data_IF_823422504340
#
_entry.id   IF_823422504340
#
_cell.length_a   1.000
_cell.length_b   1.000
_cell.length_c   1.000
_cell.angle_alpha   90.00
_cell.angle_beta   90.00
_cell.angle_gamma   90.00
#
_symmetry.space_group_name_H-M   'P 1'
#
loop_
_entity.id
_entity.type
_entity.pdbx_description
1 polymer ?
#
# COMPACT_ATOMS: atom_id res chain seq x y z
N UNK A 1 -3.76 -9.26 -10.43
CA UNK A 1 -4.95 -9.10 -10.92
C UNK A 1 -5.98 -9.00 -10.13
N UNK A 2 -6.67 -7.68 -11.13
CA UNK A 2 -7.96 -6.89 -10.06
C UNK A 2 -8.84 -8.00 -10.04
N UNK A 3 -9.07 -8.72 -11.11
CA UNK A 3 -10.70 -9.06 -11.54
C UNK A 3 -10.57 -10.46 -10.11
N UNK A 4 -9.78 -11.28 -10.10
CA UNK A 4 -9.80 -12.29 -9.16
C UNK A 4 -9.18 -11.63 -8.22
N UNK A 5 -8.79 -10.56 -7.90
CA UNK A 5 -8.17 -10.15 -6.54
C UNK A 5 -6.91 -11.04 -6.15
N UNK A 6 -5.45 -11.42 -7.48
CA UNK A 6 -4.27 -12.40 -6.97
C UNK A 6 -3.13 -11.21 -7.08
N UNK A 7 -2.67 -11.12 -5.87
CA UNK A 7 -1.14 -10.50 -6.31
C UNK A 7 0.26 -11.57 -6.21
N UNK A 8 0.58 -11.62 -7.50
CA UNK A 8 1.96 -12.42 -7.17
C UNK A 8 3.32 -11.90 -7.65
N UNK A 9 4.18 -12.11 -6.88
CA UNK A 9 5.91 -11.89 -6.45
C UNK A 9 6.53 -12.96 -7.13
N UNK A 10 7.59 -12.63 -8.29
CA UNK A 10 8.21 -13.70 -9.43
C UNK A 10 7.17 -15.02 -9.32
N UNK A 11 6.09 -14.39 -9.73
CA UNK A 11 5.59 -15.94 -10.58
C UNK A 11 4.77 -16.45 -9.36
N UNK A 12 5.26 -15.92 -8.13
CA UNK A 12 4.59 -16.89 -7.06
C UNK A 12 2.96 -16.21 -6.63
N UNK A 13 1.92 -16.73 -6.33
CA UNK A 13 1.05 -16.28 -5.45
C UNK A 13 1.42 -16.04 -3.90
N UNK A 14 1.11 -14.59 -3.82
CA UNK A 14 1.03 -13.47 -1.62
C UNK A 14 0.07 -13.67 -1.87
N UNK A 15 -0.58 -14.59 -0.76
CA UNK A 15 -1.98 -13.72 0.30
C UNK A 15 -1.70 -12.70 0.94
N UNK A 16 -2.81 -12.09 0.49
CA UNK A 16 -2.39 -10.43 1.06
C UNK A 16 -4.03 -10.50 1.72
N UNK A 17 -3.69 -10.05 3.01
CA UNK A 17 -5.33 -9.24 3.88
C UNK A 17 -6.08 -8.66 2.81
N UNK A 18 -7.33 -8.27 2.67
CA UNK A 18 -8.06 -7.02 2.77
C UNK A 18 -7.42 -5.97 2.56
N UNK A 19 -7.05 -5.51 3.52
CA UNK A 19 -6.52 -4.34 3.60
C UNK A 19 -5.21 -4.19 3.05
N UNK A 20 -4.14 -5.06 3.39
CA UNK A 20 -3.35 -5.08 2.40
C UNK A 20 -3.36 -4.84 0.84
N UNK A 21 -4.64 -6.03 0.59
CA UNK A 21 -4.78 -5.63 -0.88
C UNK A 21 -5.38 -4.13 -1.69
N UNK A 22 -6.19 -4.07 -0.66
CA UNK A 22 -6.71 -2.23 -0.74
C UNK A 22 -5.49 -1.10 -0.72
N UNK A 23 -4.59 -1.39 0.52
CA UNK A 23 -3.26 -0.47 -0.37
C UNK A 23 -2.57 -0.41 -0.45
N UNK A 24 -2.30 -1.53 -1.79
CA UNK A 24 -2.10 -2.22 -3.03
C UNK A 24 -2.31 -1.49 -4.34
N UNK A 25 -3.73 -1.79 -4.09
CA UNK A 25 -3.95 -0.94 -5.37
C UNK A 25 -4.44 0.38 -5.15
N UNK A 26 -4.39 0.98 -3.96
CA UNK A 26 -4.48 2.32 -4.26
C UNK A 26 -3.15 2.89 -4.75
N UNK A 27 -1.67 2.37 -4.31
CA UNK A 27 -0.18 2.67 -4.76
C UNK A 27 -0.25 2.19 -6.06
N UNK A 28 -0.94 1.28 -6.59
CA UNK A 28 -0.49 0.83 -8.61
C UNK A 28 -1.60 1.39 -8.60
N UNK A 29 -2.94 2.14 -8.33
CA UNK A 29 -3.70 3.45 -9.20
C UNK A 29 -2.88 4.44 -9.57
N UNK A 30 -1.68 4.80 -8.85
CA UNK A 30 -1.16 6.04 -8.78
C UNK A 30 0.52 5.95 -8.41
N UNK A 31 0.66 4.99 -9.41
CA UNK A 31 2.44 4.62 -9.20
C UNK A 31 3.77 5.62 -9.58
N UNK A 32 3.97 5.98 -8.76
CA UNK A 32 5.40 6.96 -8.14
C UNK A 32 4.80 8.32 -7.67
N UNK A 33 3.49 8.15 -7.22
CA UNK A 33 2.91 9.20 -6.94
C UNK A 33 2.65 9.42 -5.55
N UNK A 34 3.59 10.09 -4.38
CA UNK A 34 3.46 10.24 -3.21
C UNK A 34 1.80 10.43 -2.54
N UNK A 35 1.49 9.22 -1.81
CA UNK A 35 0.12 9.22 -0.82
C UNK A 35 0.41 9.49 0.30
N UNK A 36 -0.07 10.49 1.04
CA UNK A 36 -0.44 11.04 2.30
C UNK A 36 -0.64 9.79 2.85
N UNK A 37 -0.40 9.86 4.34
CA UNK A 37 -1.14 8.87 5.51
C UNK A 37 -2.29 8.91 5.58
N UNK A 38 -2.61 10.39 5.64
CA UNK A 38 -4.03 10.87 6.07
C UNK A 38 -4.78 10.15 4.80
N UNK A 39 -4.81 10.46 3.68
CA UNK A 39 -5.33 9.73 2.45
C UNK A 39 -5.02 8.18 2.34
N UNK A 40 -4.41 7.44 2.31
CA UNK A 40 -4.40 6.20 3.10
C UNK A 40 -5.48 5.53 3.85
N UNK A 41 -5.35 6.19 4.95
CA UNK A 41 -6.36 6.05 5.84
C UNK A 41 -7.65 6.81 5.48
N UNK A 42 -7.78 7.63 5.39
CA UNK A 42 -9.22 7.45 5.11
C UNK A 42 -9.93 6.10 3.78
N UNK A 43 -9.28 6.04 2.77
CA UNK A 43 -9.34 5.57 1.48
C UNK A 43 -9.24 4.10 1.77
N UNK A 44 -8.82 3.25 2.46
CA UNK A 44 -8.70 1.77 3.03
C UNK A 44 -9.59 1.41 4.06
N UNK A 45 -9.63 2.50 5.22
CA UNK A 45 -10.70 2.23 6.54
C UNK A 45 -11.39 2.93 6.63
N UNK A 46 -11.96 4.02 5.78
CA UNK A 46 -13.13 4.86 5.55
C UNK A 46 -13.24 5.37 6.61
N UNK A 47 -11.84 6.02 7.38
CA UNK A 47 -12.30 6.82 8.61
C UNK A 47 -12.28 8.29 8.33
N UNK A 48 -12.79 9.15 9.33
CA UNK A 48 -12.90 10.51 9.75
C UNK A 48 -11.20 10.92 10.00
N UNK A 49 -11.49 12.15 9.68
CA UNK A 49 -10.56 13.30 9.99
C UNK A 49 -10.05 13.40 11.69
N UNK A 50 -8.86 12.61 12.28
CA UNK A 50 -8.53 12.51 13.13
C UNK A 50 -8.05 11.62 13.29
N UNK A 51 -8.25 10.38 13.02
CA UNK A 51 -7.66 8.83 13.32
C UNK A 51 -6.60 8.43 13.13
N UNK A 52 -5.58 7.67 14.18
CA UNK A 52 -4.13 7.46 14.22
C UNK A 52 -3.99 7.12 12.77
N UNK A 53 -3.01 7.49 12.35
CA UNK A 53 -2.21 7.37 10.76
C UNK A 53 -1.38 6.12 11.41
N UNK A 54 -0.53 5.67 12.52
CA UNK A 54 0.26 4.69 13.12
C UNK A 54 -0.56 3.48 12.00
N UNK A 55 -1.94 3.02 11.96
CA UNK A 55 -2.33 1.95 11.56
C UNK A 55 -1.43 1.80 9.92
N UNK A 56 -1.56 2.84 9.27
CA UNK A 56 -0.77 2.67 7.62
C UNK A 56 0.11 2.17 7.49
N UNK A 57 0.88 2.49 9.21
CA UNK A 57 2.62 2.32 8.80
C UNK A 57 2.89 0.95 8.79
N UNK A 58 2.33 0.59 10.09
CA UNK A 58 1.76 -1.18 10.03
C UNK A 58 1.61 -1.90 9.17
N UNK A 59 0.47 -1.85 8.16
CA UNK A 59 -0.35 -2.13 7.08
C UNK A 59 0.96 -2.05 6.05
N UNK A 60 1.76 -0.60 5.77
CA UNK A 60 2.43 -0.93 4.66
C UNK A 60 3.54 -1.51 5.10
N UNK A 61 3.92 -1.69 6.55
CA UNK A 61 5.56 -2.61 6.55
C UNK A 61 5.03 -4.42 6.44
N UNK A 62 3.67 -4.71 6.54
CA UNK A 62 3.32 -5.90 6.65
C UNK A 62 3.10 -6.48 5.05
N UNK A 63 2.72 -5.22 4.23
CA UNK A 63 2.40 -5.24 2.54
C UNK A 63 3.95 -5.48 2.34
N UNK A 64 4.79 -4.95 2.75
CA UNK A 64 6.06 -4.61 2.07
C UNK A 64 6.86 -6.00 2.69
N UNK A 65 6.70 -6.79 3.80
CA UNK A 65 7.14 -7.96 3.97
C UNK A 65 6.79 -9.03 3.04
N UNK A 66 5.63 -8.89 2.57
CA UNK A 66 4.63 -9.74 1.51
C UNK A 66 5.31 -9.62 0.07
N UNK A 67 5.49 -8.25 -0.32
CA UNK A 67 5.73 -7.95 -1.93
C UNK A 67 7.28 -6.89 -2.23
N UNK A 68 7.70 -7.58 -0.89
CA UNK A 68 9.30 -6.96 -1.14
C UNK A 68 9.52 -5.39 -0.71
N UNK A 69 10.70 -5.40 0.11
CA UNK A 69 10.73 -3.99 0.95
C UNK A 69 10.90 -2.96 0.25
N UNK A 70 11.50 -3.29 -1.01
CA UNK A 70 11.63 -2.09 -2.40
C UNK A 70 10.57 -1.64 -3.31
N UNK A 71 9.32 -2.46 -2.92
CA UNK A 71 8.53 -2.20 -3.96
C UNK A 71 7.99 -0.59 -3.80
N UNK A 72 7.43 -0.04 -2.74
CA UNK A 72 6.85 1.11 -1.78
C UNK A 72 8.11 1.68 -1.04
N UNK A 73 8.32 2.35 -1.37
CA UNK A 73 9.36 4.05 -0.69
C UNK A 73 8.42 4.93 0.40
N UNK A 74 9.29 4.86 1.40
CA UNK A 74 8.88 6.12 2.40
C UNK A 74 9.66 7.52 2.00
N UNK A 75 8.44 8.02 1.59
CA UNK A 75 8.78 9.70 1.19
C UNK A 75 8.96 10.56 3.11
N UNK A 76 9.73 10.42 3.38
CA UNK A 76 9.57 11.01 5.02
C UNK A 76 9.31 12.52 5.31
N UNK A 77 8.23 12.60 6.35
CA UNK A 77 7.50 13.58 6.38
C UNK A 77 6.25 13.78 5.47
N UNK A 78 5.92 13.14 4.31
CA UNK A 78 4.81 13.55 3.23
C UNK A 78 4.25 11.93 3.28
N UNK A 79 4.68 10.49 3.46
CA UNK A 79 3.48 9.40 3.07
C UNK A 79 4.71 8.27 2.70
N UNK A 80 3.93 7.37 1.15
CA UNK A 80 4.32 6.60 0.81
C UNK A 80 4.37 6.59 -0.74
N UNK A 81 5.18 5.77 -1.33
CA UNK A 81 4.86 5.59 -3.00
C UNK A 81 5.45 4.43 -4.10
N UNK A 82 4.68 3.83 -4.78
CA UNK A 82 5.16 2.93 -5.58
C UNK A 82 6.01 3.52 -6.25
N UNK A 83 7.60 2.57 -6.17
CA UNK A 83 8.85 2.84 -7.18
C UNK A 83 7.53 2.28 -8.53
N UNK A 84 8.04 3.20 -9.47
CA UNK A 84 7.73 2.66 -10.83
C UNK A 84 9.01 1.67 -11.30
N UNK A 85 8.90 0.57 -11.86
CA UNK A 85 9.72 0.05 -12.69
C UNK A 85 10.77 0.99 -13.10
N UNK A 86 12.25 0.53 -13.11
CA UNK A 86 13.38 1.26 -13.88
C UNK A 86 13.35 0.80 -15.52
#
# INVERSE_FOLDING_TARGET
DTDSMEVRVDGRLVPLTPTELRLLLEFTAAPGIVLERTTLLERVWDYEWGADTRVVDVHVQRLRAKIGSGRIETVRGFGYKLRRPA
#
